data_IF_153931571495
#
_entry.id   IF_153931571495
#
_cell.length_a   1.000
_cell.length_b   1.000
_cell.length_c   1.000
_cell.angle_alpha   90.00
_cell.angle_beta   90.00
_cell.angle_gamma   90.00
#
_symmetry.space_group_name_H-M   'P 1'
#
loop_
_entity.id
_entity.type
_entity.pdbx_description
1 polymer ?
#
# COMPACT_ATOMS: atom_id res chain seq x y z
N UNK A 1 5.09 3.41 -24.26
CA UNK A 1 4.62 3.48 -23.16
C UNK A 1 4.67 4.18 -21.97
N UNK A 2 3.66 5.18 -22.27
CA UNK A 2 3.59 6.07 -21.17
C UNK A 2 3.70 5.04 -19.70
N UNK A 3 4.59 5.64 -19.05
CA UNK A 3 5.15 5.30 -17.77
C UNK A 3 3.92 5.70 -16.90
N UNK A 4 2.63 4.98 -16.50
CA UNK A 4 2.04 5.27 -15.28
C UNK A 4 2.43 5.38 -13.96
N UNK A 5 2.26 7.14 -13.63
CA UNK A 5 3.16 7.58 -12.24
C UNK A 5 2.43 7.06 -10.81
N UNK A 6 2.92 6.72 -9.97
CA UNK A 6 2.26 6.26 -8.84
C UNK A 6 2.07 7.22 -7.86
N UNK A 7 1.40 6.98 -6.77
CA UNK A 7 0.83 7.98 -5.66
C UNK A 7 1.91 9.04 -5.22
N UNK A 8 3.45 8.56 -4.91
CA UNK A 8 4.51 9.16 -4.67
C UNK A 8 5.35 10.31 -5.72
N UNK A 9 4.79 9.73 -6.90
CA UNK A 9 5.51 10.50 -7.88
C UNK A 9 4.38 11.84 -8.24
N UNK A 10 3.10 11.63 -7.84
CA UNK A 10 2.31 12.38 -8.19
C UNK A 10 2.16 13.74 -7.17
N UNK A 11 2.72 13.12 -5.75
CA UNK A 11 3.06 14.12 -4.76
C UNK A 11 3.75 14.98 -4.61
N UNK A 12 5.17 14.34 -5.89
CA UNK A 12 6.33 15.48 -5.93
C UNK A 12 5.55 15.81 -7.18
N UNK A 13 5.11 16.13 -8.01
CA UNK A 13 4.89 16.83 -9.13
C UNK A 13 3.89 17.96 -8.31
N UNK A 14 3.14 17.32 -7.43
CA UNK A 14 2.27 18.44 -6.22
C UNK A 14 3.21 19.30 -5.72
N UNK A 15 4.03 19.27 -5.11
CA UNK A 15 5.24 19.97 -4.89
C UNK A 15 5.69 20.62 -5.34
N UNK A 16 6.35 20.31 -6.65
CA UNK A 16 6.77 21.08 -7.44
C UNK A 16 5.86 22.34 -8.33
N UNK A 17 4.40 22.02 -8.65
CA UNK A 17 3.77 22.79 -9.06
C UNK A 17 3.18 23.73 -7.87
N UNK A 18 3.42 23.66 -6.87
CA UNK A 18 3.31 24.23 -5.50
C UNK A 18 4.62 25.50 -5.23
N UNK A 19 5.26 25.13 -5.70
CA UNK A 19 6.74 25.59 -5.30
C UNK A 19 7.10 25.22 -4.16
N UNK A 20 7.01 23.81 -3.92
CA UNK A 20 7.10 23.68 -2.18
C UNK A 20 9.01 22.57 -1.87
N UNK A 21 9.53 23.14 -1.40
CA UNK A 21 10.49 22.39 -0.80
C UNK A 21 10.42 20.44 -0.75
N UNK A 22 11.04 19.90 -1.00
CA UNK A 22 11.01 18.39 -1.04
C UNK A 22 11.59 18.42 0.74
N UNK A 23 12.45 18.89 1.46
CA UNK A 23 13.08 19.06 2.51
C UNK A 23 12.04 19.65 3.67
N UNK A 24 11.28 20.40 3.32
CA UNK A 24 10.04 21.30 4.06
C UNK A 24 8.90 20.18 4.30
N UNK A 25 8.62 19.55 3.30
CA UNK A 25 7.87 18.61 2.96
C UNK A 25 8.15 17.19 4.05
N UNK A 26 9.35 17.16 4.24
CA UNK A 26 9.21 15.98 4.63
C UNK A 26 9.53 16.01 6.13
N UNK A 27 10.08 17.29 6.96
CA UNK A 27 9.88 17.70 7.95
C UNK A 27 8.27 18.04 8.43
N UNK A 28 7.91 18.55 7.49
CA UNK A 28 6.14 18.99 8.05
C UNK A 28 5.26 17.82 8.16
N UNK A 29 5.22 16.96 6.98
CA UNK A 29 5.00 15.53 7.30
C UNK A 29 5.57 14.75 8.27
N UNK A 30 6.75 14.86 8.85
CA UNK A 30 7.68 13.59 9.43
C UNK A 30 7.74 12.52 8.72
N UNK A 31 7.36 12.67 7.67
CA UNK A 31 8.35 11.71 7.17
C UNK A 31 9.56 11.56 6.16
N UNK A 32 10.04 9.92 6.70
CA UNK A 32 11.57 10.67 5.77
C UNK A 32 11.75 10.68 4.64
N UNK A 33 12.66 11.31 4.02
CA UNK A 33 13.24 11.19 2.67
C UNK A 33 13.23 10.03 1.76
N UNK A 34 13.43 9.16 2.68
CA UNK A 34 13.76 7.29 2.29
C UNK A 34 12.80 6.70 1.76
N UNK A 35 11.82 7.33 2.00
CA UNK A 35 10.08 7.13 1.28
C UNK A 35 10.04 7.60 0.07
N UNK A 36 10.47 8.47 -0.68
CA UNK A 36 10.78 9.20 -1.78
C UNK A 36 12.08 9.51 -2.76
N UNK A 37 12.96 8.17 -2.23
CA UNK A 37 14.21 8.00 -2.99
C UNK A 37 14.07 6.53 -3.35
N UNK A 38 15.17 6.16 -4.28
CA UNK A 38 15.39 4.62 -4.46
C UNK A 38 14.20 3.82 -5.11
N UNK A 39 14.42 2.78 -4.05
CA UNK A 39 13.37 1.48 -3.38
C UNK A 39 12.27 2.24 -2.81
N UNK A 40 11.90 2.95 -2.13
CA UNK A 40 10.97 3.88 -1.38
C UNK A 40 10.36 4.34 -2.18
N UNK A 41 10.72 4.85 -3.43
CA UNK A 41 9.87 5.64 -4.42
C UNK A 41 8.88 4.79 -5.07
N UNK A 42 9.60 3.28 -5.35
CA UNK A 42 8.46 2.59 -5.93
C UNK A 42 7.55 1.39 -5.08
N UNK A 43 8.01 1.57 -3.77
CA UNK A 43 6.99 1.24 -3.19
C UNK A 43 5.54 1.49 -2.73
N UNK A 44 4.38 1.71 -2.37
CA UNK A 44 3.44 2.03 -2.16
C UNK A 44 3.62 2.80 -0.87
N UNK A 45 2.58 3.96 -0.74
CA UNK A 45 2.43 4.98 0.30
C UNK A 45 1.53 4.46 1.71
N UNK A 46 1.92 4.18 2.40
CA UNK A 46 0.83 3.58 3.57
C UNK A 46 -0.29 4.41 3.52
N UNK A 47 -1.35 4.14 3.53
CA UNK A 47 -2.71 5.42 4.43
C UNK A 47 -2.72 6.13 5.28
N UNK A 48 -2.17 5.34 6.48
CA UNK A 48 -1.11 6.39 7.83
C UNK A 48 -0.85 7.67 7.06
N UNK A 49 0.48 7.33 6.54
CA UNK A 49 1.55 8.82 5.48
C UNK A 49 0.59 9.32 4.74
N UNK A 50 -0.70 8.54 3.90
CA UNK A 50 -1.27 9.85 2.94
C UNK A 50 -2.01 10.63 4.00
N UNK A 51 -2.71 9.82 4.48
CA UNK A 51 -3.44 10.61 5.89
C UNK A 51 -3.01 11.70 6.90
N UNK A 52 -1.91 11.64 6.89
CA UNK A 52 -1.00 12.71 7.37
C UNK A 52 -0.79 13.54 6.46
N UNK A 53 -0.08 13.64 4.97
CA UNK A 53 0.23 14.39 4.19
C UNK A 53 -1.07 15.03 3.71
N UNK A 54 -2.42 14.48 3.85
CA UNK A 54 -3.29 15.62 3.31
C UNK A 54 -4.33 16.12 4.67
N UNK A 55 -3.54 16.07 5.80
CA UNK A 55 -3.87 16.67 6.78
C UNK A 55 -3.23 17.57 6.75
N UNK A 56 -1.57 17.95 6.63
CA UNK A 56 -0.35 19.12 6.86
C UNK A 56 -0.37 19.95 5.27
N UNK A 57 -0.50 19.19 3.80
CA UNK A 57 -1.11 19.81 3.17
C UNK A 57 -2.74 20.13 2.50
N UNK A 58 -3.77 20.45 2.93
CA UNK A 58 -5.23 20.67 2.67
C UNK A 58 -5.19 20.63 1.21
N UNK A 59 -4.69 21.81 0.44
CA UNK A 59 -4.98 21.97 -0.73
C UNK A 59 -4.52 20.69 -1.56
N UNK A 60 -3.79 19.07 -1.28
CA UNK A 60 -4.01 18.39 -2.22
C UNK A 60 -5.25 17.33 -2.33
N UNK A 61 -6.46 17.66 -0.79
CA UNK A 61 -7.36 17.06 -1.26
C UNK A 61 -8.32 17.53 -2.37
N UNK A 62 -8.49 18.53 -3.00
CA UNK A 62 -8.83 18.59 -4.07
C UNK A 62 -8.33 17.79 -5.03
N UNK A 63 -7.57 17.51 -5.36
CA UNK A 63 -6.94 16.66 -5.56
C UNK A 63 -6.52 15.21 -5.69
N UNK A 64 -7.49 14.83 -4.93
CA UNK A 64 -7.70 13.54 -4.42
C UNK A 64 -7.80 12.31 -5.34
N UNK A 65 -8.80 12.64 -6.01
CA UNK A 65 -9.10 11.74 -6.87
C UNK A 65 -7.82 11.03 -8.01
N UNK A 66 -7.26 12.71 -8.77
CA UNK A 66 -6.01 12.33 -9.36
C UNK A 66 -4.88 11.83 -8.54
N UNK A 67 -4.74 12.23 -7.31
CA UNK A 67 -3.52 11.74 -6.55
C UNK A 67 -3.67 9.91 -6.03
N UNK A 68 -4.67 9.84 -6.22
CA UNK A 68 -4.80 8.10 -5.45
C UNK A 68 -5.11 7.35 -7.47
N UNK A 69 -5.61 7.90 -8.48
CA UNK A 69 -6.17 7.18 -9.61
C UNK A 69 -5.33 7.08 -10.78
N UNK A 70 -4.66 8.53 -10.63
CA UNK A 70 -3.63 8.92 -11.67
C UNK A 70 -4.80 9.57 -12.94
N UNK A 71 -6.10 9.39 -12.98
CA UNK A 71 -7.49 10.36 -13.51
C UNK A 71 -7.53 11.92 -13.19
N UNK A 72 -7.49 12.65 -14.61
CA UNK A 72 -7.52 13.79 -14.27
C UNK A 72 -6.22 14.98 -14.59
N UNK A 73 -6.17 16.45 -13.46
CA UNK A 73 -5.05 16.92 -14.33
C UNK A 73 -4.53 17.34 -12.67
N UNK A 74 -3.80 17.58 -12.12
CA UNK A 74 -3.56 18.57 -10.98
C UNK A 74 -4.22 20.13 -11.19
N UNK A 75 -5.31 20.09 -9.97
CA UNK A 75 -5.89 21.36 -9.94
C UNK A 75 -4.88 22.83 -9.18
N UNK A 76 -4.46 23.38 -9.71
CA UNK A 76 -3.70 24.56 -8.93
C UNK A 76 -4.41 26.06 -8.30
N UNK A 77 -3.57 26.77 -7.77
CA UNK A 77 -4.03 27.20 -6.50
C UNK A 77 -4.52 28.39 -7.61
N UNK A 78 -3.78 28.98 -8.45
CA UNK A 78 -4.70 29.55 -9.75
C UNK A 78 -5.85 29.40 -10.49
N UNK A 79 -6.45 28.11 -10.35
CA UNK A 79 -7.55 27.85 -11.14
C UNK A 79 -8.41 26.97 -10.10
N UNK A 80 -8.39 27.17 -9.21
CA UNK A 80 -9.45 26.95 -8.08
C UNK A 80 -9.94 28.48 -7.78
N UNK A 81 -9.33 29.64 -8.27
CA UNK A 81 -10.34 31.04 -7.42
C UNK A 81 -11.27 31.49 -8.52
N UNK A 82 -11.20 30.20 -10.36
CA UNK A 82 -12.65 30.66 -11.10
C UNK A 82 -13.99 29.76 -10.65
N UNK A 83 -13.86 29.46 -9.75
CA UNK A 83 -15.22 28.57 -9.47
C UNK A 83 -15.84 28.64 -8.40
N UNK A 84 -15.44 29.68 -7.54
CA UNK A 84 -16.51 30.76 -7.14
C UNK A 84 -17.40 31.54 -7.59
N UNK A 85 -18.77 30.82 -7.66
CA UNK A 85 -19.78 30.66 -7.64
C UNK A 85 -20.86 30.12 -8.15
N UNK A 86 -21.89 29.85 -7.24
CA UNK A 86 -22.83 28.79 -7.65
C UNK A 86 -22.70 26.99 -7.79
N UNK A 87 -23.07 26.62 -6.73
CA UNK A 87 -23.42 25.21 -6.47
C UNK A 87 -22.84 24.57 -5.49
N UNK A 88 -22.40 25.22 -4.20
CA UNK A 88 -21.73 24.93 -3.15
C UNK A 88 -22.22 23.30 -2.66
N UNK A 89 -23.97 23.07 -2.69
CA UNK A 89 -24.09 22.01 -1.72
C UNK A 89 -24.08 21.08 -3.07
N UNK A 90 -24.08 21.04 -4.38
CA UNK A 90 -23.63 19.51 -5.06
C UNK A 90 -22.86 19.19 -4.97
N UNK A 91 -21.38 19.93 -5.03
CA UNK A 91 -20.42 19.67 -5.51
C UNK A 91 -19.72 18.83 -3.86
N UNK A 92 -20.27 18.98 -2.38
CA UNK A 92 -19.47 18.46 -1.54
C UNK A 92 -20.07 17.03 -1.58
N UNK A 93 -21.96 17.26 -2.39
CA UNK A 93 -22.51 15.63 -1.79
C UNK A 93 -21.56 14.94 -3.49
N UNK A 94 -21.07 15.23 -4.24
CA UNK A 94 -20.86 14.41 -5.22
C UNK A 94 -19.02 14.10 -4.74
N UNK A 95 -18.32 14.76 -4.18
CA UNK A 95 -17.04 14.58 -3.33
C UNK A 95 -17.25 13.82 -1.93
N UNK A 96 -18.34 13.60 -1.20
CA UNK A 96 -18.46 12.48 -0.37
C UNK A 96 -19.16 11.39 -0.70
N UNK A 97 -19.89 11.29 -1.87
CA UNK A 97 -20.33 10.17 -2.88
C UNK A 97 -19.17 9.18 -3.33
N UNK A 98 -17.90 9.69 -3.77
CA UNK A 98 -16.88 9.42 -4.40
C UNK A 98 -15.90 9.34 -3.16
N UNK A 99 -15.81 9.60 -2.09
CA UNK A 99 -14.96 8.85 -0.90
C UNK A 99 -15.76 8.05 -0.46
N UNK A 100 -16.81 7.89 -0.38
CA UNK A 100 -17.76 7.03 -0.18
C UNK A 100 -17.01 4.95 -0.98
N UNK A 101 -17.14 5.65 -2.62
CA UNK A 101 -17.27 4.61 -3.33
C UNK A 101 -15.63 4.66 -2.81
N UNK A 102 -15.09 4.92 -2.87
CA UNK A 102 -13.22 4.88 -2.80
C UNK A 102 -12.89 4.23 -1.30
N UNK A 103 -13.58 4.19 -0.23
CA UNK A 103 -13.84 3.61 1.26
C UNK A 103 -13.76 2.35 1.32
N UNK A 104 -15.49 2.06 0.35
CA UNK A 104 -16.24 0.84 0.06
C UNK A 104 -15.09 0.04 -0.90
N UNK A 105 -14.69 0.61 -2.18
CA UNK A 105 -13.56 -0.58 -2.49
C UNK A 105 -12.38 -0.27 -1.84
N UNK A 106 -11.68 0.44 -1.37
CA UNK A 106 -10.54 -0.34 -0.05
C UNK A 106 -10.58 -0.97 1.22
N UNK A 107 -12.04 -0.97 1.73
CA UNK A 107 -12.68 -2.11 2.04
C UNK A 107 -12.63 -3.40 2.00
N UNK A 108 -13.01 -3.68 0.50
CA UNK A 108 -13.17 -4.88 -0.24
C UNK A 108 -11.94 -5.19 -0.37
N UNK A 109 -11.04 -4.25 -1.23
CA UNK A 109 -9.73 -4.71 -1.34
C UNK A 109 -9.08 -5.36 -0.01
N UNK A 110 -8.76 -4.54 0.90
CA UNK A 110 -8.66 -5.02 2.35
C UNK A 110 -9.41 -6.45 2.49
N UNK A 111 -10.70 -6.71 2.50
CA UNK A 111 -11.09 -7.87 2.24
C UNK A 111 -10.37 -9.04 1.77
N UNK A 112 -10.36 -8.78 1.07
CA UNK A 112 -10.26 -9.47 -0.34
C UNK A 112 -8.65 -10.06 0.26
N UNK A 113 -7.75 -9.01 0.58
CA UNK A 113 -6.55 -9.33 1.18
C UNK A 113 -6.50 -10.40 2.23
N UNK A 114 -7.23 -10.03 3.37
CA UNK A 114 -7.40 -11.07 4.53
C UNK A 114 -7.17 -12.22 4.36
N UNK A 115 -8.53 -12.44 3.07
CA UNK A 115 -8.98 -13.88 3.01
C UNK A 115 -7.99 -14.37 2.21
N UNK A 116 -6.84 -13.94 1.28
CA UNK A 116 -5.69 -14.48 0.69
C UNK A 116 -4.77 -14.44 1.74
N UNK A 117 -4.34 -13.89 2.73
CA UNK A 117 -3.66 -13.66 3.79
C UNK A 117 -3.94 -15.64 4.70
N UNK A 118 -5.24 -15.84 4.69
CA UNK A 118 -5.89 -16.75 5.83
C UNK A 118 -5.60 -18.02 4.51
N UNK A 119 -6.21 -17.90 3.85
CA UNK A 119 -5.76 -18.80 2.78
C UNK A 119 -3.97 -19.46 2.85
N UNK A 120 -3.25 -18.22 2.64
CA UNK A 120 -1.57 -18.44 2.72
C UNK A 120 -0.96 -19.12 3.93
N UNK A 121 -1.91 -18.56 5.11
CA UNK A 121 -1.78 -19.17 6.40
C UNK A 121 -2.16 -20.62 6.78
N UNK A 122 -3.42 -21.00 5.95
CA UNK A 122 -3.73 -22.19 6.00
C UNK A 122 -2.98 -23.86 4.52
N UNK A 123 -2.67 -22.84 3.92
CA UNK A 123 -1.23 -23.36 3.47
C UNK A 123 -0.01 -23.67 3.62
N UNK A 124 0.70 -22.80 4.33
CA UNK A 124 1.87 -22.86 5.30
C UNK A 124 1.61 -24.16 6.63
N UNK A 125 0.42 -24.19 7.08
CA UNK A 125 0.44 -24.77 8.06
C UNK A 125 -0.28 -26.52 7.22
N UNK A 126 -0.51 -26.43 6.51
CA UNK A 126 -0.45 -27.88 5.83
C UNK A 126 1.36 -28.41 5.44
N UNK A 127 1.65 -27.81 4.66
CA UNK A 127 3.00 -27.98 4.45
C UNK A 127 4.19 -28.37 5.80
N UNK A 128 3.75 -27.39 6.90
CA UNK A 128 4.70 -27.45 8.28
C UNK A 128 4.49 -28.41 8.78
N UNK A 129 2.71 -29.24 8.64
CA UNK A 129 2.13 -31.05 9.25
C UNK A 129 2.93 -31.69 7.90
N UNK A 130 2.93 -31.56 6.74
CA UNK A 130 3.74 -32.76 6.07
C UNK A 130 5.29 -32.89 6.01
N UNK A 131 6.03 -31.61 6.35
CA UNK A 131 7.03 -31.66 6.76
C UNK A 131 7.41 -32.58 8.03
N UNK A 132 6.91 -31.94 9.06
CA UNK A 132 7.23 -32.70 9.94
C UNK A 132 6.61 -34.28 10.39
N UNK A 133 5.94 -34.26 9.47
CA UNK A 133 5.55 -36.00 9.35
C UNK A 133 6.68 -36.52 8.95
N UNK A 134 6.98 -36.04 7.56
CA UNK A 134 8.06 -36.79 6.73
C UNK A 134 9.32 -36.69 7.42
N UNK A 135 9.91 -35.81 8.27
CA UNK A 135 11.17 -35.72 9.27
C UNK A 135 11.00 -37.14 10.21
N UNK A 136 9.81 -37.46 11.23
CA UNK A 136 9.52 -38.47 11.78
C UNK A 136 9.74 -39.62 11.10
N UNK A 137 8.92 -39.87 9.97
CA UNK A 137 9.10 -41.15 9.51
C UNK A 137 10.55 -41.35 8.87
N UNK A 138 11.76 -40.51 8.48
CA UNK A 138 13.07 -40.48 7.74
C UNK A 138 13.23 -41.10 9.50
N UNK A 139 13.43 -40.64 10.81
CA UNK A 139 14.14 -40.92 11.83
C UNK A 139 13.61 -41.88 12.10
N UNK A 140 12.57 -42.85 11.88
CA UNK A 140 11.45 -43.74 12.48
C UNK A 140 12.90 -44.44 11.36
N UNK A 141 12.91 -44.14 9.95
CA UNK A 141 13.76 -45.32 9.15
C UNK A 141 15.08 -45.50 9.15
N UNK A 142 15.85 -44.41 9.96
CA UNK A 142 17.09 -44.07 10.36
C UNK A 142 17.49 -45.24 11.64
N UNK A 143 16.80 -44.94 12.55
CA UNK A 143 16.63 -45.82 13.58
C UNK A 143 16.34 -47.39 13.21
N UNK A 144 15.95 -47.83 12.32
CA UNK A 144 15.50 -48.94 11.96
C UNK A 144 16.74 -49.64 11.38
N UNK A 145 17.76 -49.20 10.43
CA UNK A 145 18.46 -49.31 9.65
C UNK A 145 19.86 -48.77 10.79
N UNK A 146 19.99 -48.18 11.88
CA UNK A 146 21.13 -48.44 12.82
C UNK A 146 21.48 -49.53 13.68
N UNK A 147 19.56 -50.04 13.90
CA UNK A 147 19.39 -51.29 14.33
C UNK A 147 19.68 -52.49 13.83
N UNK A 148 19.72 -52.42 12.45
CA UNK A 148 20.20 -53.69 11.57
C UNK A 148 21.65 -53.85 11.51
N UNK A 149 22.42 -52.57 11.58
CA UNK A 149 23.95 -52.31 11.41
C UNK A 149 24.57 -53.04 12.46
N UNK A 150 23.66 -53.15 13.71
CA UNK A 150 24.44 -53.67 15.15
C UNK A 150 24.05 -55.05 14.90
N UNK A 151 23.12 -55.10 14.62
CA UNK A 151 22.91 -57.03 14.70
C UNK A 151 23.96 -57.31 13.26
N UNK A 152 24.25 -57.04 12.57
CA UNK A 152 24.88 -57.57 11.45
C UNK A 152 26.56 -57.28 11.41
N UNK A 153 27.17 -56.61 13.05
CA UNK A 153 28.49 -56.64 13.42
C UNK A 153 28.78 -57.58 14.22
N UNK A 154 27.98 -58.32 14.90
CA UNK A 154 27.96 -59.38 15.79
C UNK A 154 28.20 -60.61 15.15
#
# INVERSE_FOLDING_TARGET
>A
MDKIQTTKERILIFLEANNIKKETFYRETGISASNFKGAGLKSDLGVDKLARILRVYPDLNDNLVWLITGEGELLTEGEKNKKDHQNDDLYTNDINDKIGDLLANLFAQYNAQDKTLMFLQSQISKIEKKYSKAISEQNKMLNEILSAMKISSR
#
